data_IF_817169032948
#
_entry.id   IF_817169032948
#
_cell.length_a   1.000
_cell.length_b   1.000
_cell.length_c   1.000
_cell.angle_alpha   90.00
_cell.angle_beta   90.00
_cell.angle_gamma   90.00
#
_symmetry.space_group_name_H-M   'P 1'
#
loop_
_entity.id
_entity.type
_entity.pdbx_description
1 polymer ?
#
# COMPACT_ATOMS: atom_id res chain seq x y z
N UNK A 1 7.64 16.20 24.26
CA UNK A 1 7.01 15.25 23.85
C UNK A 1 5.46 15.10 23.94
N UNK A 2 4.60 14.74 22.42
CA UNK A 2 3.60 15.13 22.00
C UNK A 2 3.32 13.84 20.80
N UNK A 3 2.99 12.58 21.20
CA UNK A 3 3.62 11.82 20.17
C UNK A 3 1.91 10.94 19.71
N UNK A 4 1.27 12.34 19.56
CA UNK A 4 -0.08 11.79 18.89
C UNK A 4 -0.58 11.67 17.33
N UNK A 5 0.81 12.12 16.74
CA UNK A 5 0.42 12.13 15.48
C UNK A 5 -0.39 10.53 15.15
N UNK A 6 -1.55 10.38 14.73
CA UNK A 6 -2.73 10.03 14.33
C UNK A 6 -1.72 8.77 13.51
N UNK A 7 -2.32 7.12 13.93
CA UNK A 7 -1.50 6.76 12.78
C UNK A 7 -2.01 6.78 10.92
N UNK A 8 -3.07 7.19 11.04
CA UNK A 8 -3.44 7.53 9.50
C UNK A 8 -2.33 8.24 8.79
N UNK A 9 -1.86 9.49 9.16
CA UNK A 9 -0.70 10.44 8.93
C UNK A 9 0.55 9.37 8.27
N UNK A 10 1.08 8.44 8.77
CA UNK A 10 1.98 7.40 8.51
C UNK A 10 1.39 6.64 7.65
N UNK A 11 0.29 6.15 7.34
CA UNK A 11 -0.41 5.52 6.29
C UNK A 11 -0.39 6.00 5.11
N UNK A 12 -1.25 7.15 5.47
CA UNK A 12 -0.99 8.27 3.54
C UNK A 12 0.21 8.77 3.38
N UNK A 13 1.64 8.91 4.03
CA UNK A 13 3.26 8.78 3.78
C UNK A 13 3.52 7.66 3.23
N UNK A 14 3.13 6.67 3.87
CA UNK A 14 3.37 5.39 2.88
C UNK A 14 2.94 5.44 1.86
N UNK A 15 1.49 5.57 1.34
CA UNK A 15 0.89 5.59 -0.04
C UNK A 15 1.42 6.13 -1.22
N UNK A 16 1.42 7.66 -0.12
CA UNK A 16 2.64 8.38 -1.21
C UNK A 16 3.41 8.04 -1.49
N UNK A 17 4.36 7.41 -0.78
CA UNK A 17 5.48 7.23 -1.55
C UNK A 17 5.44 5.74 -2.24
N UNK A 18 5.09 4.55 -2.34
CA UNK A 18 4.48 3.76 -2.55
C UNK A 18 4.30 4.00 -4.42
N UNK A 19 3.29 5.38 -4.53
CA UNK A 19 2.65 5.65 -5.72
C UNK A 19 4.33 6.29 -6.36
N UNK A 20 4.67 7.09 -5.73
CA UNK A 20 5.99 7.38 -6.54
C UNK A 20 7.08 6.89 -6.49
N UNK A 21 7.10 5.43 -6.09
CA UNK A 21 7.89 4.97 -6.44
C UNK A 21 7.43 3.66 -7.80
N UNK A 22 6.26 3.12 -7.72
CA UNK A 22 5.58 2.80 -8.87
C UNK A 22 5.92 3.52 -10.18
N UNK A 23 5.58 4.73 -9.78
CA UNK A 23 5.47 5.82 -11.22
C UNK A 23 7.60 6.12 -11.74
N UNK A 24 7.66 6.02 -10.92
CA UNK A 24 9.56 6.01 -10.94
C UNK A 24 9.56 4.71 -11.93
N UNK A 25 9.27 3.32 -11.37
CA UNK A 25 9.70 1.85 -11.88
C UNK A 25 9.02 2.35 -13.48
N UNK A 26 7.76 2.56 -13.78
CA UNK A 26 6.94 2.41 -14.92
C UNK A 26 7.90 3.42 -16.01
N UNK A 27 8.13 4.65 -15.16
CA UNK A 27 8.49 5.60 -16.33
C UNK A 27 9.92 5.28 -17.10
N UNK A 28 10.85 4.55 -16.09
CA UNK A 28 12.04 4.45 -16.58
C UNK A 28 12.33 2.98 -17.37
N UNK A 29 12.59 2.32 -18.77
CA UNK A 29 12.79 1.57 -19.23
C UNK A 29 13.84 0.61 -18.89
N UNK A 30 14.96 1.13 -17.90
CA UNK A 30 16.13 0.30 -17.45
C UNK A 30 15.30 -0.61 -15.98
N UNK A 31 14.13 -0.31 -16.05
CA UNK A 31 13.81 -1.10 -15.16
C UNK A 31 12.83 -2.44 -15.59
N UNK A 32 12.39 -2.46 -16.82
CA UNK A 32 11.72 -3.44 -17.56
C UNK A 32 12.24 -4.10 -17.96
N UNK A 33 11.52 -5.48 -17.18
CA UNK A 33 12.02 -6.45 -17.21
C UNK A 33 12.34 -7.45 -18.71
N UNK A 34 12.90 -8.10 -19.01
CA UNK A 34 13.09 -8.77 -20.19
C UNK A 34 12.46 -9.97 -20.64
N UNK A 35 11.98 -10.24 -21.87
CA UNK A 35 10.44 -11.24 -22.18
C UNK A 35 10.30 -12.14 -21.19
N UNK A 36 11.51 -13.10 -20.38
CA UNK A 36 11.06 -13.82 -19.78
C UNK A 36 11.03 -13.98 -18.18
N UNK A 37 11.07 -12.77 -17.56
CA UNK A 37 10.81 -12.38 -16.18
C UNK A 37 9.65 -11.23 -16.26
N UNK A 38 8.56 -11.48 -15.26
CA UNK A 38 7.50 -10.51 -14.81
C UNK A 38 8.13 -9.85 -14.58
N UNK A 39 7.29 -8.16 -15.02
CA UNK A 39 8.37 -6.86 -14.41
C UNK A 39 8.47 -6.49 -13.51
N UNK A 40 9.62 -6.14 -12.95
CA UNK A 40 9.38 -5.36 -11.76
C UNK A 40 8.90 -4.66 -11.57
N UNK A 41 7.76 -3.85 -12.26
CA UNK A 41 6.76 -3.00 -12.23
C UNK A 41 5.45 -3.82 -11.17
N UNK A 42 5.15 -5.41 -12.17
CA UNK A 42 3.47 -6.12 -11.86
C UNK A 42 4.90 -6.82 -9.99
N UNK A 43 6.06 -7.03 -9.94
CA UNK A 43 6.35 -7.40 -8.82
C UNK A 43 6.42 -6.39 -7.47
N UNK A 44 6.89 -5.15 -8.18
CA UNK A 44 6.33 -3.90 -7.37
C UNK A 44 5.02 -3.87 -6.19
N UNK A 45 3.88 -4.36 -7.44
CA UNK A 45 2.40 -3.55 -7.30
C UNK A 45 1.95 -4.71 -6.42
N UNK A 46 2.44 -6.02 -6.38
CA UNK A 46 2.13 -7.26 -5.87
C UNK A 46 2.59 -7.21 -4.61
N UNK A 47 4.05 -6.79 -4.09
CA UNK A 47 4.59 -6.08 -2.84
C UNK A 47 3.79 -5.09 -2.05
N UNK A 48 3.03 -4.06 -2.81
CA UNK A 48 2.51 -3.27 -2.16
C UNK A 48 1.44 -3.99 -1.54
N UNK A 49 0.76 -4.74 -2.79
CA UNK A 49 -0.99 -4.83 -2.24
C UNK A 49 -0.18 -6.03 -1.40
N UNK A 50 0.78 -6.59 -1.25
CA UNK A 50 0.74 -7.38 -0.07
C UNK A 50 0.66 -7.08 1.46
N UNK A 51 1.80 -6.25 1.44
CA UNK A 51 1.96 -5.03 2.50
C UNK A 51 1.15 -4.48 3.38
N UNK A 52 0.06 -3.94 2.32
CA UNK A 52 -0.86 -3.00 2.42
C UNK A 52 -2.05 -4.12 3.29
N UNK A 53 -1.98 -5.24 2.72
CA UNK A 53 -3.40 -6.71 3.21
C UNK A 53 -2.78 -7.01 4.38
N UNK A 54 -1.24 -6.77 4.34
CA UNK A 54 -0.50 -7.10 6.12
C UNK A 54 -1.05 -5.93 7.23
N UNK A 55 -1.13 -5.17 6.76
CA UNK A 55 -1.46 -4.27 7.80
C UNK A 55 -3.21 -3.83 7.80
N UNK A 56 -4.00 -4.35 6.95
CA UNK A 56 -5.06 -5.12 7.33
C UNK A 56 -5.71 -5.31 8.16
N UNK A 57 -4.70 -6.94 8.08
CA UNK A 57 -5.15 -7.88 8.86
C UNK A 57 -4.70 -7.71 10.57
N UNK A 58 -3.65 -6.81 10.52
CA UNK A 58 -2.86 -6.55 11.64
C UNK A 58 -3.60 -5.90 12.95
N UNK A 59 -4.14 -4.42 11.60
CA UNK A 59 -5.01 -3.57 12.56
C UNK A 59 -6.48 -4.43 13.27
N UNK A 60 -6.91 -5.33 12.03
CA UNK A 60 -8.33 -5.81 12.34
C UNK A 60 -8.09 -7.01 14.20
N UNK A 61 -7.15 -7.46 13.86
CA UNK A 61 -6.34 -8.39 14.59
C UNK A 61 -6.46 -7.69 16.04
N UNK A 62 -5.63 -6.37 15.79
CA UNK A 62 -5.30 -5.88 16.94
C UNK A 62 -6.48 -5.26 17.84
N UNK A 63 -7.43 -4.57 16.91
CA UNK A 63 -9.07 -4.43 17.31
C UNK A 63 -10.11 -5.29 17.85
N UNK A 64 -9.75 -6.65 17.27
CA UNK A 64 -10.53 -8.10 18.16
C UNK A 64 -9.66 -8.40 19.14
N UNK A 65 -8.66 -8.48 19.13
CA UNK A 65 -7.59 -8.68 20.47
C UNK A 65 -7.85 -7.58 22.03
N UNK A 66 -7.79 -6.43 21.62
CA UNK A 66 -7.82 -5.50 22.64
C UNK A 66 -9.51 -5.24 23.10
N UNK A 67 -10.34 -5.66 22.04
CA UNK A 67 -11.39 -4.96 22.18
C UNK A 67 -11.52 -3.38 21.85
N UNK A 68 -10.83 -2.98 21.58
CA UNK A 68 -10.75 -1.41 21.32
C UNK A 68 -11.88 -0.97 20.15
N UNK A 69 -11.97 -0.07 20.15
CA UNK A 69 -12.70 0.80 19.62
C UNK A 69 -12.00 1.09 18.03
N UNK A 70 -11.73 0.20 16.83
CA UNK A 70 -11.59 0.37 15.41
C UNK A 70 -11.44 1.10 15.51
N UNK A 71 -10.41 2.50 14.69
CA UNK A 71 -10.03 3.39 14.93
C UNK A 71 -10.57 3.23 12.59
N UNK A 72 -11.85 3.42 12.47
CA UNK A 72 -12.43 3.68 11.22
C UNK A 72 -11.89 4.02 10.28
N UNK A 73 -11.45 5.45 10.24
CA UNK A 73 -10.58 6.57 9.22
C UNK A 73 -9.30 5.93 8.91
N UNK A 74 -8.66 4.90 9.83
CA UNK A 74 -7.38 4.31 9.81
C UNK A 74 -7.67 3.13 8.84
N UNK A 75 -8.76 2.31 9.17
CA UNK A 75 -9.23 0.95 8.02
C UNK A 75 -9.82 1.34 6.81
N UNK A 76 -10.24 2.67 6.56
CA UNK A 76 -10.90 3.39 5.23
C UNK A 76 -9.32 3.85 4.46
N UNK A 77 -8.51 4.53 5.12
CA UNK A 77 -7.51 4.51 4.28
C UNK A 77 -6.84 3.59 4.04
N UNK A 78 -6.53 2.60 4.57
CA UNK A 78 -5.97 1.38 4.13
C UNK A 78 -6.42 0.54 3.02
N UNK A 79 -8.04 0.77 3.09
CA UNK A 79 -9.14 -0.03 2.00
C UNK A 79 -8.98 0.74 0.81
N UNK A 80 -9.05 2.29 0.62
CA UNK A 80 -8.85 3.10 -0.58
C UNK A 80 -7.21 2.96 -0.79
N UNK A 81 -6.15 2.94 0.09
CA UNK A 81 -5.03 2.69 -0.61
C UNK A 81 -4.73 0.83 -1.53
N UNK A 82 -5.34 0.32 -0.95
CA UNK A 82 -5.49 -0.69 -1.40
C UNK A 82 -6.39 -1.17 -2.65
N UNK A 83 -7.16 -0.23 -2.33
CA UNK A 83 -8.31 0.06 -4.11
C UNK A 83 -7.58 1.05 -4.61
N UNK A 84 -6.62 1.78 -4.50
CA UNK A 84 -5.68 2.68 -5.84
C UNK A 84 -4.59 1.66 -6.34
N UNK A 85 -4.36 0.71 -5.73
CA UNK A 85 -3.33 -0.58 -6.52
C UNK A 85 -3.90 -0.82 -7.24
N UNK A 86 -5.10 -1.66 -7.19
CA UNK A 86 -5.96 -2.64 -8.25
C UNK A 86 -5.97 -1.75 -9.16
N UNK A 87 -6.14 0.03 -9.15
CA UNK A 87 -6.18 0.44 -10.13
C UNK A 87 -5.16 0.98 -10.87
N UNK A 88 -4.08 0.97 -10.41
CA UNK A 88 -2.78 0.81 -11.42
C UNK A 88 -2.48 -0.19 -11.63
N UNK A 89 -3.26 -1.67 -11.33
CA UNK A 89 -2.68 -2.61 -11.96
C UNK A 89 -3.52 -2.43 -13.09
N UNK A 90 -4.91 -1.85 -13.65
CA UNK A 90 -5.28 -2.14 -14.43
C UNK A 90 -5.06 -1.07 -15.46
N UNK A 91 -4.20 0.08 -15.14
CA UNK A 91 -4.14 1.07 -15.95
C UNK A 91 -2.71 0.50 -16.74
N UNK A 92 -2.04 -0.26 -15.89
CA UNK A 92 -0.70 -0.86 -16.04
C UNK A 92 -0.64 -2.14 -17.51
N UNK A 93 -2.24 -2.78 -17.81
CA UNK A 93 -2.67 -3.71 -18.15
C UNK A 93 -3.48 -3.08 -19.88
#
# INVERSE_FOLDING_TARGET
MNYKAKPVTYSIIYYIITWLLIWVFNSFDTFKSGPCTMGLDLFSVFLAILISLAIIVITLIKAIIRRKRLNWKYLLVNVLGLGSYFFIVWLLW
#
